data_IF_776022337868
#
_entry.id   IF_776022337868
#
_cell.length_a   1.000
_cell.length_b   1.000
_cell.length_c   1.000
_cell.angle_alpha   90.00
_cell.angle_beta   90.00
_cell.angle_gamma   90.00
#
_symmetry.space_group_name_H-M   'P 1'
#
loop_
_entity.id
_entity.type
_entity.pdbx_description
1 polymer ?
#
# COMPACT_ATOMS: atom_id res chain seq x y z
N UNK A 1 26.26 -47.04 -47.87
CA UNK A 1 25.12 -47.76 -46.81
C UNK A 1 25.04 -46.11 -46.41
N UNK A 2 23.98 -46.29 -46.35
CA UNK A 2 23.59 -44.41 -46.00
C UNK A 2 23.01 -44.68 -44.65
N UNK A 3 24.04 -44.53 -43.79
CA UNK A 3 23.54 -44.44 -41.84
C UNK A 3 23.27 -43.27 -41.83
N UNK A 4 24.37 -41.90 -42.21
CA UNK A 4 24.07 -40.97 -41.61
C UNK A 4 22.73 -40.03 -42.40
N UNK A 5 22.69 -40.29 -43.50
CA UNK A 5 20.84 -39.72 -43.73
C UNK A 5 19.58 -39.94 -42.66
N UNK A 6 20.03 -41.33 -42.02
CA UNK A 6 18.48 -41.68 -41.29
C UNK A 6 18.88 -40.99 -40.06
N UNK A 7 19.74 -40.83 -39.25
CA UNK A 7 20.09 -40.14 -37.94
C UNK A 7 19.74 -39.01 -38.34
N UNK A 8 19.86 -38.12 -39.06
CA UNK A 8 19.63 -36.75 -39.49
C UNK A 8 18.16 -36.64 -39.40
N UNK A 9 17.23 -37.86 -40.13
CA UNK A 9 15.99 -37.61 -40.45
C UNK A 9 15.62 -38.02 -39.28
N UNK A 10 15.76 -38.81 -38.35
CA UNK A 10 15.44 -39.58 -37.26
C UNK A 10 15.45 -38.24 -36.03
N UNK A 11 16.79 -37.46 -36.31
CA UNK A 11 16.98 -36.54 -35.17
C UNK A 11 15.98 -35.11 -35.29
N UNK A 12 15.64 -34.99 -36.76
CA UNK A 12 14.62 -34.15 -37.27
C UNK A 12 12.88 -34.34 -36.97
N UNK A 13 13.03 -35.89 -37.31
CA UNK A 13 11.38 -36.34 -36.61
C UNK A 13 11.66 -36.39 -34.88
N UNK A 14 11.99 -36.47 -34.27
CA UNK A 14 12.65 -36.30 -32.96
C UNK A 14 12.27 -34.87 -32.09
N UNK A 15 12.83 -33.81 -33.31
CA UNK A 15 12.34 -32.33 -33.30
C UNK A 15 10.97 -32.27 -33.27
N UNK A 16 10.32 -32.73 -34.00
CA UNK A 16 9.03 -32.71 -34.43
C UNK A 16 7.80 -32.87 -33.70
N UNK A 17 8.28 -34.30 -32.91
CA UNK A 17 7.92 -34.84 -31.51
C UNK A 17 7.43 -34.25 -30.17
N UNK A 18 8.13 -33.30 -30.19
CA UNK A 18 8.06 -32.09 -29.23
C UNK A 18 7.11 -31.08 -29.22
N UNK A 19 7.20 -30.65 -30.84
CA UNK A 19 6.60 -29.17 -30.96
C UNK A 19 5.05 -29.34 -31.14
N UNK A 20 4.49 -30.46 -31.89
CA UNK A 20 2.74 -30.77 -31.96
C UNK A 20 2.15 -31.11 -30.67
N UNK A 21 2.77 -31.12 -29.59
CA UNK A 21 2.27 -31.15 -28.29
C UNK A 21 2.42 -29.90 -27.69
N UNK A 22 3.53 -29.01 -27.75
CA UNK A 22 3.60 -27.99 -27.26
C UNK A 22 2.65 -27.00 -27.69
N UNK A 23 2.53 -27.02 -29.29
CA UNK A 23 1.87 -25.97 -30.06
C UNK A 23 0.23 -26.17 -29.43
N UNK A 24 -0.54 -27.83 -29.46
CA UNK A 24 -1.78 -27.72 -28.74
C UNK A 24 -1.62 -27.62 -27.03
N UNK A 25 -0.69 -27.19 -26.15
CA UNK A 25 -0.94 -26.99 -24.93
C UNK A 25 -1.10 -25.53 -25.17
N UNK A 26 -0.35 -25.03 -25.92
CA UNK A 26 -0.76 -23.62 -26.09
C UNK A 26 -2.01 -23.33 -26.59
N UNK A 27 -2.99 -23.60 -27.60
CA UNK A 27 -3.65 -23.57 -27.94
C UNK A 27 -5.17 -23.79 -27.01
N UNK A 28 -4.55 -25.07 -26.11
CA UNK A 28 -5.84 -25.62 -24.98
C UNK A 28 -5.44 -24.46 -23.92
N UNK A 29 -4.35 -24.04 -23.40
CA UNK A 29 -4.31 -22.74 -22.31
C UNK A 29 -4.84 -21.14 -22.98
N UNK A 30 -4.91 -21.06 -23.91
CA UNK A 30 -5.11 -19.89 -24.95
C UNK A 30 -7.02 -20.16 -24.96
N UNK A 31 -7.48 -21.31 -25.09
CA UNK A 31 -9.29 -21.63 -25.33
C UNK A 31 -9.55 -21.61 -23.77
N UNK A 32 -8.50 -22.16 -22.84
CA UNK A 32 -9.31 -22.10 -21.82
C UNK A 32 -9.19 -20.57 -20.86
N UNK A 33 -8.38 -19.93 -21.28
CA UNK A 33 -8.35 -18.78 -21.11
C UNK A 33 -9.16 -17.69 -21.95
N UNK A 34 -9.50 -17.94 -22.85
CA UNK A 34 -10.18 -17.09 -23.73
C UNK A 34 -11.21 -15.74 -23.71
N UNK A 35 -11.69 -15.43 -22.32
CA UNK A 35 -11.75 -14.26 -21.40
C UNK A 35 -10.92 -13.16 -21.58
N UNK A 36 -9.74 -13.72 -21.58
CA UNK A 36 -8.62 -12.27 -21.37
C UNK A 36 -7.57 -12.10 -22.51
N UNK A 37 -7.81 -12.58 -23.49
CA UNK A 37 -6.60 -11.91 -25.02
C UNK A 37 -5.48 -12.54 -24.97
N UNK A 38 -5.23 -14.03 -24.16
CA UNK A 38 -3.89 -14.30 -23.88
C UNK A 38 -3.29 -14.63 -25.42
N UNK A 39 -1.89 -13.87 -25.44
CA UNK A 39 -1.85 -13.50 -26.37
C UNK A 39 -0.26 -14.78 -26.56
N UNK A 40 0.10 -15.69 -27.73
CA UNK A 40 0.56 -17.02 -27.83
C UNK A 40 1.78 -16.93 -27.46
N UNK A 41 2.98 -16.14 -27.23
CA UNK A 41 4.37 -15.68 -26.51
C UNK A 41 3.82 -15.80 -25.25
N UNK A 42 2.91 -14.83 -24.52
CA UNK A 42 2.68 -15.36 -22.94
C UNK A 42 2.11 -16.27 -22.78
N UNK A 43 0.77 -17.42 -23.69
CA UNK A 43 0.82 -18.94 -23.09
C UNK A 43 1.87 -19.74 -23.01
N UNK A 44 2.89 -19.47 -24.29
CA UNK A 44 4.22 -19.91 -24.17
C UNK A 44 5.10 -19.71 -22.96
N UNK A 45 5.11 -18.62 -22.31
CA UNK A 45 5.56 -18.11 -21.63
C UNK A 45 5.72 -18.96 -20.04
N UNK A 46 4.24 -19.18 -19.51
CA UNK A 46 3.54 -19.94 -18.65
C UNK A 46 3.92 -21.28 -18.80
N UNK A 47 3.80 -22.03 -19.81
CA UNK A 47 3.75 -23.48 -20.13
C UNK A 47 5.16 -23.73 -19.81
N UNK A 48 6.45 -22.82 -20.47
CA UNK A 48 7.59 -23.03 -20.05
C UNK A 48 8.09 -22.79 -19.05
N UNK A 49 8.05 -21.95 -18.08
CA UNK A 49 7.97 -21.81 -16.65
C UNK A 49 7.70 -22.68 -15.77
N UNK A 50 6.39 -23.54 -16.20
CA UNK A 50 5.83 -24.49 -15.77
C UNK A 50 5.93 -25.98 -16.09
N UNK A 51 6.97 -25.95 -17.09
CA UNK A 51 7.68 -27.37 -17.84
C UNK A 51 6.82 -27.80 -18.78
N UNK A 52 6.02 -26.92 -19.34
CA UNK A 52 4.68 -27.48 -19.73
C UNK A 52 3.93 -28.04 -19.55
N UNK A 53 3.50 -27.97 -18.37
CA UNK A 53 2.41 -28.58 -17.48
C UNK A 53 1.43 -27.48 -17.50
N UNK A 54 -0.06 -27.70 -18.34
CA UNK A 54 -0.83 -26.75 -18.20
C UNK A 54 -2.22 -26.02 -17.40
N UNK A 55 -2.26 -27.40 -16.48
CA UNK A 55 -2.51 -27.00 -15.06
C UNK A 55 -1.66 -26.06 -14.26
N UNK A 56 -0.74 -26.39 -14.18
CA UNK A 56 0.00 -25.49 -13.66
C UNK A 56 0.60 -24.21 -13.75
N UNK A 57 0.59 -24.21 -15.26
CA UNK A 57 0.19 -22.78 -15.96
C UNK A 57 -0.83 -22.19 -16.28
N UNK A 58 -1.88 -23.04 -15.65
CA UNK A 58 -3.17 -22.11 -15.70
C UNK A 58 -3.54 -21.56 -14.04
N UNK A 59 -3.05 -22.69 -13.28
CA UNK A 59 -2.54 -21.83 -11.85
C UNK A 59 -1.91 -20.64 -11.86
N UNK A 60 -0.69 -20.73 -12.38
CA UNK A 60 0.39 -19.76 -12.27
C UNK A 60 -0.22 -18.30 -13.37
N UNK A 61 -0.76 -18.82 -14.46
CA UNK A 61 -1.72 -17.50 -15.15
C UNK A 61 -2.66 -16.91 -14.23
N UNK A 62 -3.69 -17.98 -13.46
CA UNK A 62 -4.60 -17.16 -12.49
C UNK A 62 -3.79 -16.43 -11.54
N UNK A 63 -2.88 -16.71 -11.04
CA UNK A 63 -1.98 -16.14 -9.73
C UNK A 63 -1.35 -15.27 -10.55
N UNK A 64 -1.06 -14.88 -11.41
CA UNK A 64 -0.54 -13.42 -11.95
C UNK A 64 -1.94 -12.84 -12.35
N UNK A 65 -2.72 -13.37 -13.11
CA UNK A 65 -4.03 -12.35 -13.25
C UNK A 65 -5.16 -12.42 -12.27
N UNK A 66 -4.83 -12.93 -11.50
CA UNK A 66 -5.31 -12.98 -10.07
C UNK A 66 -6.25 -11.41 -10.26
N UNK A 67 -7.40 -10.97 -9.76
CA UNK A 67 -7.79 -9.42 -9.25
C UNK A 67 -7.35 -10.12 -7.91
N UNK A 68 -6.45 -10.29 -7.23
CA UNK A 68 -5.37 -10.46 -6.33
C UNK A 68 -3.67 -9.99 -6.60
N UNK A 69 -3.68 -10.15 -8.01
CA UNK A 69 -2.98 -8.98 -8.18
C UNK A 69 -3.39 -7.50 -8.42
N UNK A 70 -4.40 -6.71 -7.45
CA UNK A 70 -4.33 -5.65 -6.81
C UNK A 70 -3.39 -5.74 -6.00
N UNK A 71 -2.31 -5.36 -6.50
CA UNK A 71 -0.92 -4.52 -6.14
C UNK A 71 -1.30 -3.80 -4.99
N UNK A 72 -0.78 -4.34 -3.67
CA UNK A 72 -1.14 -4.16 -2.71
C UNK A 72 -1.09 -2.38 -2.48
N UNK A 73 -2.20 -1.84 -1.70
CA UNK A 73 -2.38 -0.87 -1.34
C UNK A 73 -0.49 -0.67 -0.66
N UNK A 74 0.33 0.93 -1.00
CA UNK A 74 1.87 0.92 -0.59
C UNK A 74 1.53 2.02 0.41
N UNK A 75 2.21 2.66 1.29
CA UNK A 75 2.36 3.54 1.88
C UNK A 75 3.45 3.73 2.78
N UNK A 76 3.90 4.98 2.02
CA UNK A 76 5.43 5.30 3.07
C UNK A 76 5.41 6.75 3.71
N UNK A 77 5.65 6.52 5.01
CA UNK A 77 5.77 8.22 5.91
C UNK A 77 7.22 8.87 5.14
N UNK A 78 6.55 9.93 4.94
CA UNK A 78 7.96 11.23 4.46
C UNK A 78 8.28 11.31 5.56
N UNK A 79 7.57 12.11 6.27
CA UNK A 79 8.05 13.05 7.70
C UNK A 79 6.43 13.17 8.71
N UNK A 80 6.71 13.40 9.78
CA UNK A 80 5.52 14.08 10.75
C UNK A 80 6.16 14.92 11.16
N UNK A 81 5.03 15.72 11.44
CA UNK A 81 4.92 17.01 12.22
C UNK A 81 3.60 17.14 13.45
N UNK A 82 3.82 18.17 14.73
CA UNK A 82 3.14 18.39 15.33
C UNK A 82 3.67 19.92 15.62
N UNK A 83 2.61 20.80 16.29
CA UNK A 83 2.48 22.32 16.52
C UNK A 83 3.49 22.38 17.60
N UNK A 84 4.54 22.97 18.72
CA UNK A 84 5.57 22.75 19.38
C UNK A 84 6.48 20.71 19.47
N UNK A 85 6.67 20.82 18.39
CA UNK A 85 7.72 19.29 18.09
C UNK A 85 8.76 19.42 18.88
N UNK A 86 8.87 17.95 20.16
CA UNK A 86 9.99 18.18 20.74
C UNK A 86 9.72 18.56 22.55
N UNK A 87 8.25 19.55 22.53
CA UNK A 87 7.98 20.29 24.27
C UNK A 87 6.95 19.71 24.56
N UNK A 88 7.08 19.16 25.53
CA UNK A 88 5.72 18.47 26.53
C UNK A 88 4.37 18.90 26.81
N UNK A 89 3.86 18.07 26.50
CA UNK A 89 2.16 18.14 26.23
C UNK A 89 1.67 18.12 28.44
N UNK A 90 0.82 19.10 28.81
CA UNK A 90 0.31 19.37 30.06
C UNK A 90 -1.09 18.04 29.57
N UNK A 91 -1.59 17.48 31.31
CA UNK A 91 -2.39 16.49 30.92
C UNK A 91 -3.66 17.02 30.40
N UNK A 92 -4.34 16.33 29.57
CA UNK A 92 -5.85 16.41 29.34
C UNK A 92 -6.18 18.09 27.96
N UNK A 93 -5.06 17.89 27.90
CA UNK A 93 -4.48 18.86 26.57
C UNK A 93 -4.90 18.67 25.18
N UNK A 94 -5.86 19.21 24.42
CA UNK A 94 -5.93 18.80 22.95
C UNK A 94 -4.79 19.55 22.20
N UNK A 95 -4.73 18.09 21.21
CA UNK A 95 -3.35 18.73 20.26
C UNK A 95 -3.82 17.77 19.01
N UNK A 96 -2.80 18.53 17.82
CA UNK A 96 -2.81 17.68 16.16
C UNK A 96 -1.77 17.37 16.23
N UNK A 97 -1.94 16.04 15.67
CA UNK A 97 -0.51 15.33 15.01
C UNK A 97 -0.93 15.47 13.37
N UNK A 98 -0.03 15.86 12.76
CA UNK A 98 0.68 15.38 11.18
C UNK A 98 1.28 14.94 10.96
N UNK A 99 0.69 13.65 9.99
CA UNK A 99 1.49 13.26 8.83
C UNK A 99 1.82 13.37 7.64
N UNK A 100 2.63 13.85 6.93
CA UNK A 100 3.17 13.87 5.38
C UNK A 100 3.43 12.20 4.94
N UNK A 101 2.17 11.79 3.92
CA UNK A 101 2.49 10.05 3.50
C UNK A 101 2.37 10.39 2.14
N UNK A 102 2.82 9.50 1.82
CA UNK A 102 2.76 9.31 0.30
C UNK A 102 1.96 7.65 0.15
N UNK A 103 2.03 7.69 -1.54
CA UNK A 103 1.65 6.26 -2.17
C UNK A 103 3.06 5.91 -2.54
N UNK A 104 3.56 4.87 -2.23
CA UNK A 104 4.36 4.42 -2.86
C UNK A 104 4.36 3.16 -3.47
N UNK A 105 3.38 2.87 -3.69
CA UNK A 105 2.52 1.55 -4.71
C UNK A 105 2.65 2.42 -6.07
N UNK A 106 1.84 1.33 -6.93
CA UNK A 106 2.51 1.65 -8.38
C UNK A 106 0.71 2.21 -9.11
N UNK A 107 -0.22 1.54 -8.03
CA UNK A 107 -1.65 2.16 -8.34
C UNK A 107 -2.40 3.23 -7.86
N UNK A 108 -3.12 3.75 -7.66
CA UNK A 108 -3.85 4.60 -6.88
C UNK A 108 -4.92 3.42 -6.30
N UNK A 109 -4.94 4.28 -4.46
CA UNK A 109 -5.33 3.79 -3.61
C UNK A 109 -6.70 3.31 -4.27
N UNK A 110 -7.47 2.39 -3.29
CA UNK A 110 -8.96 1.96 -3.36
C UNK A 110 -9.71 2.80 -2.58
N UNK A 111 -11.28 3.25 -3.16
CA UNK A 111 -11.42 3.93 -2.64
C UNK A 111 -12.37 3.61 -0.68
N UNK A 112 -12.17 4.14 -0.25
CA UNK A 112 -12.83 4.29 1.59
C UNK A 112 -11.26 3.60 2.08
N UNK A 113 -10.05 4.23 1.77
CA UNK A 113 -8.77 3.76 2.89
C UNK A 113 -9.47 4.76 3.89
N UNK A 114 -8.64 4.37 5.11
CA UNK A 114 -8.82 5.59 6.28
C UNK A 114 -7.18 5.09 7.19
N UNK A 115 -6.96 6.01 7.89
CA UNK A 115 -5.98 6.00 8.75
C UNK A 115 -6.54 5.30 10.33
N UNK A 116 -5.93 4.27 10.62
CA UNK A 116 -7.21 3.49 11.64
C UNK A 116 -6.15 3.43 13.21
N UNK A 117 -6.22 3.72 14.53
CA UNK A 117 -5.83 2.98 15.73
C UNK A 117 -5.53 1.68 15.48
N UNK A 118 -4.30 1.29 15.75
CA UNK A 118 -4.34 -0.34 16.03
C UNK A 118 -3.43 -0.41 17.56
N UNK A 119 -3.10 0.40 18.08
CA UNK A 119 -2.60 0.11 19.67
C UNK A 119 -2.22 0.97 20.45
N UNK A 120 -1.52 1.00 21.29
CA UNK A 120 -0.98 1.70 22.09
C UNK A 120 -1.78 2.58 23.29
N UNK A 121 -1.47 3.57 23.28
CA UNK A 121 -2.27 4.48 24.29
C UNK A 121 -3.60 5.23 23.32
N UNK A 122 -4.70 5.11 23.30
CA UNK A 122 -5.49 5.55 22.84
C UNK A 122 -5.84 7.43 23.10
N UNK A 123 -5.78 8.25 22.58
CA UNK A 123 -5.64 9.56 22.52
C UNK A 123 -6.84 10.22 22.19
N UNK A 124 -7.45 9.88 22.59
CA UNK A 124 -9.29 10.42 22.17
C UNK A 124 -9.86 10.14 21.69
N UNK A 125 -11.50 10.33 21.30
CA UNK A 125 -12.19 9.71 20.82
C UNK A 125 -12.44 8.83 19.63
N UNK A 126 -11.57 9.95 18.65
CA UNK A 126 -11.57 9.64 17.26
C UNK A 126 -10.73 8.22 17.48
N UNK A 127 -10.78 7.41 16.57
CA UNK A 127 -9.61 5.67 16.33
C UNK A 127 -9.77 6.17 14.94
N UNK A 128 -10.48 6.56 13.90
CA UNK A 128 -10.53 6.11 12.57
C UNK A 128 -10.96 7.90 11.75
N UNK A 129 -10.04 8.18 10.84
CA UNK A 129 -9.85 9.09 10.24
C UNK A 129 -9.43 8.55 8.68
N UNK A 130 -10.92 9.03 7.65
CA UNK A 130 -10.84 8.89 6.75
C UNK A 130 -9.77 9.47 5.68
N UNK A 131 -9.37 9.03 4.59
CA UNK A 131 -8.18 9.61 3.61
C UNK A 131 -8.65 9.17 2.68
N UNK A 132 -8.30 10.72 1.53
CA UNK A 132 -8.26 10.44 0.30
C UNK A 132 -7.73 9.51 -0.56
N UNK A 133 -8.14 8.96 -1.23
CA UNK A 133 -7.93 7.74 -2.75
C UNK A 133 -6.70 8.47 -3.34
N UNK A 134 -5.21 8.25 -3.32
CA UNK A 134 -3.93 8.96 -3.60
C UNK A 134 -3.44 7.73 -5.12
N UNK A 135 -3.23 8.75 -5.89
CA UNK A 135 -2.64 8.04 -7.14
C UNK A 135 -1.16 7.90 -7.04
N UNK A 136 -0.33 7.12 -7.91
CA UNK A 136 0.84 6.78 -7.16
C UNK A 136 1.90 7.82 -7.09
N UNK A 137 2.89 7.69 -6.27
CA UNK A 137 3.84 8.97 -6.03
C UNK A 137 2.89 9.99 -4.93
N UNK A 138 1.85 10.35 -5.01
CA UNK A 138 0.92 11.45 -4.41
C UNK A 138 1.41 11.45 -3.33
N UNK A 139 1.36 13.16 -2.58
CA UNK A 139 1.46 12.93 -1.30
C UNK A 139 0.07 13.95 -1.15
N UNK A 140 0.08 13.23 0.95
CA UNK A 140 -0.94 14.15 1.46
C UNK A 140 -0.48 14.24 2.65
N UNK A 141 -1.37 15.23 3.43
CA UNK A 141 -1.42 15.35 5.24
C UNK A 141 -2.06 14.71 5.93
N UNK A 142 -2.32 13.68 6.50
CA UNK A 142 -3.34 13.44 7.60
C UNK A 142 -3.33 13.70 8.82
N UNK A 143 -4.40 14.85 9.44
CA UNK A 143 -4.27 15.05 10.66
C UNK A 143 -5.57 14.64 11.27
N UNK A 144 -4.90 14.38 12.95
CA UNK A 144 -5.93 13.81 13.59
C UNK A 144 -5.45 14.68 14.98
N UNK A 145 -6.86 15.12 16.11
CA UNK A 145 -7.29 15.69 16.62
C UNK A 145 -7.07 14.72 17.84
N UNK A 146 -6.08 15.02 18.62
CA UNK A 146 -5.77 13.64 20.28
C UNK A 146 -6.05 15.00 20.73
N UNK A 147 -5.99 13.78 22.01
CA UNK A 147 -5.86 14.72 23.56
C UNK A 147 -4.65 13.48 24.63
N UNK A 148 -3.61 14.41 25.38
CA UNK A 148 -2.89 13.81 26.22
C UNK A 148 -3.80 13.21 27.23
N UNK A 149 -3.10 12.07 27.89
CA UNK A 149 -3.44 11.39 29.25
C UNK A 149 -3.44 12.59 30.49
N UNK A 150 -4.40 11.58 30.93
CA UNK A 150 -4.53 12.91 32.41
C UNK A 150 -3.19 12.62 33.40
N UNK A 151 -2.46 11.67 33.15
CA UNK A 151 -1.29 11.49 34.02
C UNK A 151 0.37 11.60 33.61
N UNK A 152 1.21 11.88 34.12
CA UNK A 152 2.54 12.62 33.76
C UNK A 152 3.27 11.27 33.11
N UNK A 153 4.40 11.15 31.76
CA UNK A 153 4.66 10.29 31.27
C UNK A 153 5.24 10.19 30.21
N UNK A 154 5.42 9.16 29.72
CA UNK A 154 6.02 9.26 27.44
C UNK A 154 4.85 8.13 27.30
N UNK A 155 3.96 8.80 26.76
CA UNK A 155 3.23 7.77 25.54
C UNK A 155 2.95 7.74 24.18
N UNK A 156 2.81 6.41 23.61
CA UNK A 156 2.60 6.21 22.44
C UNK A 156 1.43 5.69 21.71
N UNK A 157 0.83 6.02 20.64
CA UNK A 157 0.05 5.67 19.60
C UNK A 157 0.50 5.05 18.89
N UNK A 158 -0.30 3.91 18.74
CA UNK A 158 0.17 3.01 17.01
C UNK A 158 -1.27 3.48 15.98
N UNK A 159 -0.85 3.72 14.50
CA UNK A 159 -1.55 3.64 13.70
C UNK A 159 -1.35 3.10 12.41
N UNK A 160 -2.27 2.94 11.47
CA UNK A 160 -1.44 2.18 10.11
C UNK A 160 -2.78 2.24 9.29
N UNK A 161 -2.64 2.15 7.68
CA UNK A 161 -3.70 2.79 6.95
C UNK A 161 -4.30 0.87 6.59
N UNK A 162 -5.70 1.31 6.52
CA UNK A 162 -6.76 0.17 6.74
C UNK A 162 -7.42 0.51 5.12
N UNK A 163 -7.78 -0.41 3.93
CA UNK A 163 -9.23 -0.59 3.10
C UNK A 163 -10.64 -1.07 4.05
N UNK A 164 -11.09 0.09 4.18
CA UNK A 164 -12.45 -0.19 5.30
C UNK A 164 -13.33 -1.79 4.25
N UNK A 165 -13.28 -1.66 3.34
CA UNK A 165 -14.35 -2.68 2.48
C UNK A 165 -13.69 -4.34 2.84
N UNK A 166 -12.39 -4.54 2.84
CA UNK A 166 -11.56 -5.15 3.41
C UNK A 166 -11.04 -5.61 4.63
N UNK A 167 -11.15 -4.62 5.85
CA UNK A 167 -10.99 -4.99 6.77
C UNK A 167 -8.91 -5.13 6.77
N UNK A 168 -8.22 -4.40 5.60
CA UNK A 168 -7.17 -5.24 5.17
C UNK A 168 -5.88 -4.06 5.68
N UNK A 169 -5.34 -3.84 6.58
CA UNK A 169 -4.52 -3.10 7.07
C UNK A 169 -3.22 -2.71 5.83
N UNK A 170 -2.19 -1.61 5.30
CA UNK A 170 -1.55 -1.64 4.47
C UNK A 170 -0.60 -0.82 4.91
N UNK A 171 0.58 -1.04 4.09
CA UNK A 171 1.66 0.71 4.37
C UNK A 171 2.28 0.32 5.50
N UNK A 172 3.11 1.53 6.34
CA UNK A 172 4.12 1.53 7.21
C UNK A 172 3.42 2.08 8.62
N UNK A 173 3.48 1.36 9.47
CA UNK A 173 3.20 1.74 10.93
C UNK A 173 3.66 3.03 11.25
N UNK A 174 2.67 4.10 11.56
CA UNK A 174 2.95 5.47 11.37
C UNK A 174 3.00 5.76 13.26
N UNK A 175 3.09 6.64 14.18
CA UNK A 175 2.99 6.89 15.96
C UNK A 175 3.29 8.08 16.26
N UNK A 176 2.50 8.36 17.37
CA UNK A 176 2.20 9.30 17.94
C UNK A 176 2.90 8.94 19.13
N UNK A 177 4.34 9.79 19.63
CA UNK A 177 4.88 10.05 20.69
C UNK A 177 5.00 10.93 21.17
N UNK A 178 4.56 11.22 22.80
CA UNK A 178 4.46 12.32 23.35
C UNK A 178 4.60 12.34 24.89
N UNK A 179 5.30 12.97 25.22
CA UNK A 179 5.64 13.45 26.35
C UNK A 179 5.00 14.39 27.35
N UNK A 180 4.22 13.79 28.47
CA UNK A 180 3.09 14.73 29.17
C UNK A 180 3.66 15.06 30.94
N UNK A 181 3.78 16.29 31.04
CA UNK A 181 4.55 16.65 32.06
C UNK A 181 3.39 17.92 32.63
N UNK A 182 3.26 18.25 33.95
CA UNK A 182 2.77 19.62 34.30
C UNK A 182 3.45 20.85 34.06
N UNK A 183 4.73 20.82 33.50
CA UNK A 183 5.32 21.89 33.21
C UNK A 183 5.32 21.71 31.41
N UNK A 184 4.48 21.10 31.24
CA UNK A 184 4.33 21.27 29.97
C UNK A 184 3.78 22.68 28.78
N UNK A 185 4.54 23.18 27.41
CA UNK A 185 4.40 24.00 26.83
C UNK A 185 3.61 24.50 25.95
N UNK A 186 3.24 23.10 25.46
CA UNK A 186 2.40 22.56 23.96
C UNK A 186 1.21 22.97 23.71
N UNK A 187 0.55 23.40 24.61
CA UNK A 187 -0.83 24.47 24.89
C UNK A 187 -0.61 26.03 24.92
N UNK A 188 0.63 26.08 25.12
CA UNK A 188 0.78 27.70 24.78
C UNK A 188 1.15 27.98 23.54
N UNK A 189 1.95 26.67 23.21
CA UNK A 189 3.00 26.97 21.75
C UNK A 189 1.72 27.13 20.67
N UNK A 190 0.48 26.02 20.82
CA UNK A 190 -1.09 26.12 20.03
C UNK A 190 -1.00 27.15 20.12
N UNK A 191 -1.44 27.95 21.21
CA UNK A 191 -2.65 29.39 21.09
C UNK A 191 -1.05 30.01 20.57
N UNK A 192 -0.42 30.15 20.71
CA UNK A 192 0.15 31.45 19.91
C UNK A 192 0.34 31.35 18.09
N UNK A 193 0.49 30.34 17.84
CA UNK A 193 0.15 29.79 16.35
C UNK A 193 -1.02 30.38 16.00
N UNK A 194 -2.40 30.05 17.11
CA UNK A 194 -3.75 30.10 16.62
C UNK A 194 -3.01 31.78 16.65
N UNK A 195 -3.03 32.73 17.08
CA UNK A 195 -3.31 34.17 17.34
C UNK A 195 -2.19 34.69 15.92
N UNK A 196 -1.04 33.96 15.48
CA UNK A 196 -0.35 34.89 15.15
C UNK A 196 -0.98 34.00 13.11
N UNK A 197 -1.64 33.00 13.19
CA UNK A 197 -2.13 32.71 11.92
C UNK A 197 -3.46 33.63 11.61
N UNK A 198 -4.52 33.52 12.54
CA UNK A 198 -5.29 34.43 12.61
C UNK A 198 -5.15 36.12 12.30
N UNK A 199 -4.11 36.62 12.83
CA UNK A 199 -3.46 37.75 12.79
C UNK A 199 -3.49 38.29 11.18
N UNK A 200 -3.16 37.06 10.28
CA UNK A 200 -2.70 37.07 8.74
C UNK A 200 -3.45 37.24 7.94
N UNK A 201 -4.68 36.99 8.14
CA UNK A 201 -5.94 36.58 7.07
C UNK A 201 -6.84 37.87 7.24
N UNK A 202 -6.18 38.97 8.69
CA UNK A 202 -7.11 40.51 7.83
C UNK A 202 -6.51 41.57 7.35
N UNK A 203 -4.98 41.10 6.81
CA UNK A 203 -4.77 42.20 5.77
C UNK A 203 -4.81 41.70 4.39
N UNK A 204 -5.96 41.07 4.19
CA UNK A 204 -6.00 40.44 2.52
C UNK A 204 -7.18 41.22 2.14
N UNK A 205 -8.55 41.72 3.43
CA UNK A 205 -9.59 42.80 3.05
C UNK A 205 -9.92 43.94 3.44
N UNK A 206 -8.61 44.54 2.73
CA UNK A 206 -8.74 45.61 2.69
C UNK A 206 -8.15 46.51 0.98
#
# INVERSE_FOLDING_TARGET
MNMDNVDQHLIHQFSCLGTTDKDDLVKQLQKLLAGSQLNETTAAFFLDMNNWNLQAAICSYFDFESPVQNKFPCMTLICDSTIGEGESIPPLTNFQKSWHIQNSGTETWPEGVCLQYIGGVQMGACTRVPVSSLGPAEITVISVDLQSPPYCGTFKSKWRMMVKSTETFFGDVIWVTITVSESGTLAITQQLHQLSTSSSNDTKMC
#
